data_IF_638179140896
#
_entry.id   IF_638179140896
#
_cell.length_a   1.000
_cell.length_b   1.000
_cell.length_c   1.000
_cell.angle_alpha   90.00
_cell.angle_beta   90.00
_cell.angle_gamma   90.00
#
_symmetry.space_group_name_H-M   'P 1'
#
loop_
_entity.id
_entity.type
_entity.pdbx_description
1 polymer ?
#
# COMPACT_ATOMS: atom_id res chain seq x y z
N UNK A 1 4.77 -25.57 9.06
CA UNK A 1 4.41 -24.79 8.13
C UNK A 1 3.62 -23.61 9.19
N UNK A 2 3.75 -22.82 8.89
CA UNK A 2 3.78 -21.59 9.47
C UNK A 2 2.25 -20.53 9.18
N UNK A 3 1.27 -20.61 10.34
CA UNK A 3 -0.12 -20.73 10.10
C UNK A 3 -0.43 -19.21 9.76
N UNK A 4 -1.14 -18.87 8.58
CA UNK A 4 -1.83 -17.18 8.68
C UNK A 4 -3.21 -17.45 8.35
N UNK A 5 -3.49 -16.62 9.09
CA UNK A 5 -5.18 -15.97 8.92
C UNK A 5 -5.41 -14.73 7.81
N UNK A 6 -6.44 -14.75 7.27
CA UNK A 6 -6.47 -13.33 6.39
C UNK A 6 -7.46 -12.96 7.04
N UNK A 7 -7.70 -11.33 6.96
CA UNK A 7 -8.64 -10.42 7.97
C UNK A 7 -9.33 -9.56 6.59
N UNK A 8 -10.75 -9.97 5.74
CA UNK A 8 -10.96 -8.81 4.96
C UNK A 8 -10.71 -9.26 3.63
N UNK A 9 -11.16 -9.70 2.49
CA UNK A 9 -11.19 -10.24 0.98
C UNK A 9 -11.58 -9.70 0.34
N UNK A 10 -10.96 -8.40 0.15
CA UNK A 10 -10.93 -7.88 -1.05
C UNK A 10 -9.39 -7.79 -2.33
N UNK A 11 -9.54 -7.03 -2.69
CA UNK A 11 -8.33 -7.10 -3.78
C UNK A 11 -6.85 -7.67 -3.10
N UNK A 12 -6.34 -6.70 -1.72
CA UNK A 12 -5.14 -7.35 -0.88
C UNK A 12 -5.59 -8.90 -0.51
N UNK A 13 -6.78 -9.07 0.06
CA UNK A 13 -7.21 -10.21 0.78
C UNK A 13 -6.76 -11.26 -0.44
N UNK A 14 -6.79 -11.55 -1.37
CA UNK A 14 -6.66 -12.15 -2.87
C UNK A 14 -5.18 -12.23 -3.15
N UNK A 15 -4.47 -11.32 -2.76
CA UNK A 15 -3.35 -10.78 -3.18
C UNK A 15 -2.35 -11.94 -2.20
N UNK A 16 -2.86 -11.71 -1.29
CA UNK A 16 -2.38 -12.48 0.21
C UNK A 16 -2.42 -14.06 0.00
N UNK A 17 -4.00 -14.42 -0.12
CA UNK A 17 -3.94 -15.91 -0.71
C UNK A 17 -2.96 -16.96 -1.88
N UNK A 18 -3.41 -15.78 -2.52
CA UNK A 18 -1.80 -15.74 -3.77
C UNK A 18 -0.61 -16.50 -3.46
N UNK A 19 -0.15 -15.01 -2.52
CA UNK A 19 1.40 -14.93 -1.64
C UNK A 19 1.52 -16.40 -0.79
N UNK A 20 0.14 -16.90 0.09
CA UNK A 20 0.21 -17.96 0.62
C UNK A 20 0.83 -19.24 0.20
N UNK A 21 -0.20 -19.34 -1.05
CA UNK A 21 -0.61 -20.53 -2.10
C UNK A 21 1.16 -20.68 -2.69
N UNK A 22 2.03 -20.10 -2.95
CA UNK A 22 3.32 -19.52 -3.93
C UNK A 22 4.99 -19.93 -2.92
N UNK A 23 4.04 -20.19 -1.30
CA UNK A 23 5.41 -20.32 -0.35
C UNK A 23 4.81 -21.62 0.65
N UNK A 24 5.94 -22.82 0.03
CA UNK A 24 5.85 -23.66 0.69
C UNK A 24 5.97 -24.01 2.20
N UNK A 25 6.48 -23.04 2.79
CA UNK A 25 6.70 -23.06 4.18
C UNK A 25 5.36 -22.03 5.35
N UNK A 26 4.48 -21.61 4.19
CA UNK A 26 3.14 -21.35 4.60
C UNK A 26 1.73 -21.92 4.17
N UNK A 27 1.07 -21.94 5.53
CA UNK A 27 -0.27 -22.60 5.35
C UNK A 27 -1.49 -21.62 6.00
N UNK A 28 -2.26 -21.26 5.18
CA UNK A 28 -3.74 -20.71 5.00
C UNK A 28 -4.71 -21.69 5.72
N UNK A 29 -5.13 -20.73 6.91
CA UNK A 29 -6.07 -21.02 8.37
C UNK A 29 -7.22 -21.02 7.72
N UNK A 30 -7.29 -19.93 7.55
CA UNK A 30 -8.64 -19.28 7.01
C UNK A 30 -9.07 -17.93 6.62
N UNK A 31 -9.95 -17.44 5.98
CA UNK A 31 -10.72 -16.23 5.58
C UNK A 31 -11.74 -16.07 6.53
N UNK A 32 -11.53 -14.40 6.85
CA UNK A 32 -12.41 -14.02 7.70
C UNK A 32 -13.00 -12.45 7.42
N UNK A 33 -14.12 -12.28 7.04
CA UNK A 33 -14.70 -11.72 6.33
C UNK A 33 -16.20 -10.95 6.71
N UNK A 34 -16.85 -9.30 6.99
CA UNK A 34 -17.96 -8.81 7.45
C UNK A 34 -19.05 -8.88 6.64
N UNK A 35 -18.39 -9.67 5.13
CA UNK A 35 -19.98 -10.03 4.29
C UNK A 35 -20.19 -11.53 4.46
N UNK A 36 -21.12 -12.04 3.98
CA UNK A 36 -21.71 -13.25 4.46
C UNK A 36 -20.99 -14.02 3.74
N UNK A 37 -20.45 -15.52 4.58
CA UNK A 37 -19.16 -15.97 3.97
C UNK A 37 -19.27 -16.86 2.77
N UNK A 38 -20.47 -17.05 2.39
CA UNK A 38 -20.99 -17.86 1.35
C UNK A 38 -21.37 -17.19 0.38
N UNK A 39 -21.19 -15.79 0.27
CA UNK A 39 -20.96 -14.85 -1.18
C UNK A 39 -19.59 -15.00 -1.54
N UNK A 40 -18.32 -15.50 -0.73
CA UNK A 40 -16.75 -15.19 -0.98
C UNK A 40 -16.43 -16.31 -1.38
N UNK A 41 -15.70 -16.23 -2.60
CA UNK A 41 -14.80 -17.31 -3.31
C UNK A 41 -13.70 -17.23 -3.05
N UNK A 42 -13.13 -18.39 -2.48
CA UNK A 42 -11.27 -18.20 -2.79
C UNK A 42 -11.00 -19.29 -3.20
N UNK A 43 -9.19 -19.32 -3.50
CA UNK A 43 -9.48 -20.32 -4.62
C UNK A 43 -8.29 -21.17 -3.76
N UNK A 44 -8.08 -21.26 -2.60
CA UNK A 44 -7.50 -22.35 -1.48
C UNK A 44 -8.53 -23.39 -1.20
N UNK A 45 -8.22 -24.72 -1.72
CA UNK A 45 -8.86 -25.77 -1.76
C UNK A 45 -8.68 -26.43 -0.33
N UNK A 46 -9.77 -26.56 0.38
CA UNK A 46 -10.09 -26.89 2.16
C UNK A 46 -9.66 -25.90 3.23
N UNK A 47 -9.98 -24.77 2.80
CA UNK A 47 -9.22 -23.33 3.49
C UNK A 47 -11.27 -23.26 3.50
N UNK A 48 -11.65 -22.76 4.84
CA UNK A 48 -13.17 -21.91 5.00
C UNK A 48 -13.10 -20.56 5.49
N UNK A 49 -14.44 -19.98 4.79
CA UNK A 49 -14.44 -18.78 4.68
C UNK A 49 -15.63 -18.59 6.22
N UNK A 50 -15.07 -17.33 6.49
CA UNK A 50 -15.70 -17.33 8.40
C UNK A 50 -16.20 -16.01 8.19
N UNK A 51 -17.52 -15.72 9.12
CA UNK A 51 -17.52 -14.36 9.38
C UNK A 51 -16.88 -14.04 10.52
N UNK A 52 -16.06 -12.49 10.51
CA UNK A 52 -15.43 -11.88 11.59
C UNK A 52 -15.55 -12.68 12.47
N UNK A 53 -17.05 -12.62 13.24
CA UNK A 53 -17.23 -12.66 15.04
C UNK A 53 -16.75 -14.39 14.99
N UNK A 54 -16.34 -15.31 14.01
CA UNK A 54 -15.89 -16.64 14.22
C UNK A 54 -14.31 -16.66 14.63
N UNK A 55 -13.47 -15.23 14.42
CA UNK A 55 -12.44 -15.43 14.38
C UNK A 55 -11.49 -15.69 16.09
N UNK A 56 -12.37 -15.30 17.53
CA UNK A 56 -11.92 -16.11 18.08
C UNK A 56 -11.23 -17.11 18.55
N UNK A 57 -12.51 -18.52 17.76
CA UNK A 57 -12.36 -19.83 17.76
C UNK A 57 -10.84 -20.24 17.07
N UNK A 58 -9.97 -19.61 16.21
CA UNK A 58 -8.99 -19.65 15.48
C UNK A 58 -7.74 -19.25 16.25
N UNK A 59 -7.78 -18.46 17.73
CA UNK A 59 -6.72 -17.76 18.85
C UNK A 59 -5.70 -19.07 18.39
N UNK A 60 -5.88 -20.43 18.86
CA UNK A 60 -4.57 -20.81 18.92
C UNK A 60 -4.17 -21.61 17.34
N UNK A 61 -5.09 -21.37 16.63
CA UNK A 61 -4.79 -21.57 15.07
C UNK A 61 -3.96 -20.77 14.33
N UNK A 62 -3.94 -19.55 14.52
CA UNK A 62 -3.23 -18.79 13.78
C UNK A 62 -2.00 -18.05 14.45
N UNK A 63 -0.66 -18.05 13.67
CA UNK A 63 0.28 -17.85 13.93
C UNK A 63 0.89 -16.18 13.92
N UNK A 64 -0.25 -16.09 12.28
CA UNK A 64 -0.62 -14.56 12.29
C UNK A 64 -1.86 -14.07 10.84
N UNK A 65 -2.48 -13.11 11.92
CA UNK A 65 -3.42 -12.55 11.23
C UNK A 65 -2.50 -11.11 10.46
N UNK A 66 -3.18 -11.56 8.96
CA UNK A 66 -3.17 -10.22 7.79
C UNK A 66 -4.06 -9.58 7.54
N UNK A 67 -3.92 -8.26 7.60
CA UNK A 67 -5.26 -7.12 7.74
C UNK A 67 -5.32 -7.12 6.97
N UNK A 68 -6.20 -7.18 5.57
CA UNK A 68 -6.06 -6.67 4.40
C UNK A 68 -8.01 -5.50 4.28
N UNK A 69 -7.54 -4.53 5.39
CA UNK A 69 -8.80 -3.23 5.42
C UNK A 69 -8.85 -2.32 4.59
N UNK A 70 -9.34 -1.50 4.40
CA UNK A 70 -8.94 -0.41 3.63
C UNK A 70 -8.28 0.49 4.80
N UNK A 71 -7.32 1.23 4.34
CA UNK A 71 -6.37 2.13 4.93
C UNK A 71 -6.40 3.40 5.96
N UNK A 72 -7.18 3.51 5.34
CA UNK A 72 -7.93 5.19 5.84
C UNK A 72 -9.13 5.09 6.54
N UNK A 73 -10.01 3.57 6.36
CA UNK A 73 -11.31 3.57 7.09
C UNK A 73 -10.92 2.40 7.97
N UNK A 74 -10.68 1.48 7.60
CA UNK A 74 -10.70 0.41 8.40
C UNK A 74 -9.68 0.24 9.57
N UNK A 75 -8.12 0.35 9.22
CA UNK A 75 -7.29 0.20 9.27
C UNK A 75 -6.91 0.29 11.40
N UNK A 76 -6.81 1.86 11.18
CA UNK A 76 -7.00 2.63 12.29
C UNK A 76 -7.85 1.87 13.22
N UNK A 77 -9.39 1.28 13.21
CA UNK A 77 -9.33 0.28 14.40
C UNK A 77 -9.52 -0.80 14.49
N UNK A 78 -9.45 -1.67 13.00
CA UNK A 78 -9.16 -3.01 13.47
C UNK A 78 -7.68 -3.51 13.37
N UNK A 79 -6.80 -2.68 13.46
CA UNK A 79 -5.47 -3.42 13.77
C UNK A 79 -5.30 -2.99 15.08
N UNK A 80 -5.44 -2.43 15.83
CA UNK A 80 -5.12 -1.50 17.60
C UNK A 80 -6.22 -3.35 18.09
N UNK A 81 -7.79 -3.24 17.39
CA UNK A 81 -8.46 -4.30 18.37
C UNK A 81 -7.98 -5.67 17.94
N UNK A 82 -7.27 -6.03 16.79
CA UNK A 82 -6.78 -7.46 16.93
C UNK A 82 -5.77 -7.46 17.28
N UNK A 83 -4.47 -6.53 17.47
CA UNK A 83 -3.79 -6.66 18.12
C UNK A 83 -3.66 -7.27 19.61
N UNK A 84 -4.79 -7.16 20.39
CA UNK A 84 -5.49 -7.41 21.89
C UNK A 84 -4.97 -9.04 21.74
N UNK A 85 -5.41 -9.64 20.75
CA UNK A 85 -5.74 -11.25 20.75
C UNK A 85 -5.06 -11.54 19.46
N UNK A 86 -4.12 -11.43 18.79
CA UNK A 86 -3.27 -11.73 17.75
C UNK A 86 -2.01 -11.39 17.47
N UNK A 87 -1.04 -11.89 16.82
CA UNK A 87 -0.22 -11.01 16.10
C UNK A 87 -0.89 -10.68 14.77
N UNK A 88 -0.28 -9.37 14.60
CA UNK A 88 -0.86 -9.19 13.65
C UNK A 88 0.34 -8.27 12.48
N UNK A 89 -0.13 -7.80 11.38
CA UNK A 89 0.46 -7.04 10.28
C UNK A 89 -0.97 -6.54 9.42
N UNK A 90 0.06 -5.21 8.88
CA UNK A 90 -1.20 -4.24 8.18
C UNK A 90 -0.43 -3.60 7.15
N UNK A 91 -1.04 -3.07 6.47
CA UNK A 91 -0.76 -2.09 4.84
C UNK A 91 -1.16 -0.95 5.52
N UNK A 92 -1.32 -0.19 6.54
CA UNK A 92 -1.79 0.69 6.49
C UNK A 92 -0.52 2.06 6.08
N UNK A 93 -1.10 3.18 4.93
CA UNK A 93 -0.37 3.86 4.53
C UNK A 93 -0.84 5.28 4.59
N UNK A 94 -1.38 5.53 4.98
CA UNK A 94 -1.90 7.18 5.22
C UNK A 94 -0.60 8.03 6.00
N UNK A 95 -0.05 8.52 5.35
CA UNK A 95 1.61 8.61 5.53
C UNK A 95 1.63 9.56 7.25
N UNK A 96 0.27 10.50 6.96
CA UNK A 96 0.68 11.80 8.54
C UNK A 96 0.04 11.62 9.24
N UNK A 97 -0.68 10.00 9.34
CA UNK A 97 -1.32 9.38 10.49
C UNK A 97 0.02 7.79 11.06
N UNK A 98 0.86 7.56 10.26
CA UNK A 98 1.67 6.65 10.58
C UNK A 98 1.64 6.71 12.57
N UNK A 99 2.41 7.75 12.54
CA UNK A 99 2.98 7.81 14.22
C UNK A 99 1.55 7.60 15.15
N UNK A 100 0.41 8.25 14.91
CA UNK A 100 -1.21 7.95 15.67
C UNK A 100 -0.84 6.19 16.14
N UNK A 101 -1.26 5.66 14.45
CA UNK A 101 -1.53 4.35 14.48
C UNK A 101 -0.76 3.59 15.32
N UNK A 102 0.81 3.73 15.35
CA UNK A 102 1.86 3.00 15.45
C UNK A 102 1.71 3.10 17.14
N UNK A 103 1.47 4.17 17.69
CA UNK A 103 0.93 4.36 19.27
C UNK A 103 -0.36 3.20 19.69
N UNK A 104 -1.54 3.42 18.88
CA UNK A 104 -2.72 2.84 19.37
C UNK A 104 -2.74 1.34 19.00
N UNK A 105 -1.43 0.79 17.97
CA UNK A 105 -1.29 -0.69 17.45
C UNK A 105 -0.28 -0.50 18.98
N UNK A 106 0.73 -0.24 19.40
CA UNK A 106 1.62 -1.06 20.40
C UNK A 106 1.00 -0.74 21.70
N UNK A 107 0.70 0.24 22.02
CA UNK A 107 -0.45 0.19 23.40
C UNK A 107 -0.93 -1.55 23.55
N UNK A 108 -2.16 -1.36 21.98
CA UNK A 108 -3.23 -2.92 22.04
C UNK A 108 -1.96 -4.07 22.05
N UNK A 109 -0.92 -3.89 21.50
CA UNK A 109 0.07 -4.84 21.27
C UNK A 109 0.30 -5.74 22.56
N UNK A 110 0.88 -5.25 23.14
CA UNK A 110 1.34 -4.81 24.72
C UNK A 110 0.76 -5.64 25.81
N UNK A 111 -0.77 -5.11 25.39
CA UNK A 111 -2.16 -5.97 26.43
C UNK A 111 -2.06 -6.78 25.99
N UNK A 112 -1.95 -7.61 24.81
CA UNK A 112 -2.31 -8.88 24.21
C UNK A 112 -0.88 -9.97 24.13
N UNK A 113 0.03 -8.96 24.90
CA UNK A 113 1.63 -9.92 24.58
C UNK A 113 1.86 -10.21 23.35
N UNK A 114 1.44 -9.64 22.26
CA UNK A 114 1.35 -10.08 20.91
C UNK A 114 2.47 -9.22 20.01
N UNK A 115 2.44 -9.66 18.94
CA UNK A 115 3.60 -8.51 18.08
C UNK A 115 2.67 -8.07 16.88
N UNK A 116 2.76 -6.80 16.93
CA UNK A 116 2.32 -6.31 15.58
C UNK A 116 2.80 -5.16 14.90
N UNK A 117 3.01 -5.08 13.20
CA UNK A 117 4.03 -4.48 12.69
C UNK A 117 2.81 -3.88 11.70
N UNK A 118 3.04 -2.63 11.51
CA UNK A 118 1.90 -1.91 10.94
C UNK A 118 2.79 -0.99 9.72
N UNK A 119 1.99 -0.63 8.89
CA UNK A 119 2.13 -0.25 7.56
C UNK A 119 3.23 -0.66 6.81
N UNK A 120 2.90 -2.24 6.37
CA UNK A 120 4.02 -2.88 5.92
C UNK A 120 3.26 -2.68 4.02
N UNK A 121 3.66 -2.61 3.09
CA UNK A 121 3.71 -2.95 1.83
C UNK A 121 5.27 -2.46 1.18
N UNK A 122 5.09 -2.03 -0.14
CA UNK A 122 6.08 -1.53 -0.60
C UNK A 122 6.53 -0.06 -0.41
N UNK A 123 5.22 0.54 0.03
CA UNK A 123 5.71 2.25 0.28
C UNK A 123 4.60 2.26 0.88
N UNK A 124 4.48 2.45 2.23
CA UNK A 124 5.76 2.47 3.39
C UNK A 124 5.99 1.11 3.27
N UNK A 125 6.78 0.22 3.82
CA UNK A 125 7.26 -1.23 4.09
C UNK A 125 8.79 -1.11 3.77
N UNK A 126 8.59 -1.92 2.27
CA UNK A 126 10.02 -2.31 1.30
C UNK A 126 11.04 -1.28 0.72
N UNK A 127 10.41 0.00 0.52
CA UNK A 127 10.94 1.58 -0.11
C UNK A 127 11.71 2.10 1.51
N UNK A 128 11.42 1.43 2.55
CA UNK A 128 11.60 2.44 3.83
C UNK A 128 12.57 1.71 4.31
N UNK A 129 12.72 0.48 4.32
CA UNK A 129 14.12 -0.23 4.30
C UNK A 129 15.11 0.18 3.33
N UNK A 130 14.59 0.26 2.07
CA UNK A 130 15.46 0.68 1.28
C UNK A 130 16.47 2.13 1.02
N UNK A 131 15.40 2.95 1.60
CA UNK A 131 16.00 4.39 2.53
C UNK A 131 16.48 4.31 3.30
N UNK A 132 16.48 3.50 4.60
CA UNK A 132 17.38 2.94 6.06
C UNK A 132 18.66 2.67 5.19
N UNK A 133 18.45 1.61 4.45
CA UNK A 133 19.83 0.65 4.05
C UNK A 133 20.82 2.07 3.52
N UNK A 134 20.66 2.40 2.75
CA UNK A 134 20.89 3.27 1.09
C UNK A 134 21.86 4.79 2.45
N UNK A 135 20.68 5.40 3.50
CA UNK A 135 21.12 6.47 4.07
C UNK A 135 22.38 5.92 5.07
N UNK A 136 22.61 4.30 5.63
CA UNK A 136 23.79 3.83 6.44
C UNK A 136 24.83 4.01 5.27
N UNK A 137 24.91 3.32 4.07
CA UNK A 137 25.69 3.22 3.48
C UNK A 137 26.40 4.71 2.75
N UNK A 138 25.58 5.72 3.03
CA UNK A 138 26.03 7.14 2.25
C UNK A 138 25.40 8.21 3.11
N UNK A 139 25.99 8.23 4.36
CA UNK A 139 24.84 9.37 5.23
C UNK A 139 25.29 10.78 5.15
N UNK A 140 26.21 11.13 4.18
CA UNK A 140 25.78 12.26 3.48
C UNK A 140 24.95 12.56 1.75
N UNK A 141 23.81 12.87 1.56
CA UNK A 141 23.45 12.88 0.46
C UNK A 141 21.55 13.14 1.07
N UNK A 142 20.90 13.23 -0.09
CA UNK A 142 19.59 13.24 -0.01
C UNK A 142 18.70 11.70 -0.80
N UNK A 143 17.36 12.17 0.12
CA UNK A 143 16.27 11.07 -0.49
C UNK A 143 15.64 11.40 -1.42
N UNK A 144 15.20 10.39 -2.60
CA UNK A 144 14.20 10.85 -3.41
C UNK A 144 13.30 9.61 -3.44
N UNK A 145 12.07 9.75 -3.44
CA UNK A 145 10.74 8.97 -3.97
C UNK A 145 10.34 9.66 -5.11
N UNK A 146 10.05 8.65 -6.30
CA UNK A 146 9.18 8.48 -7.12
C UNK A 146 8.18 7.60 -7.51
N UNK A 147 7.13 7.75 -7.36
CA UNK A 147 5.87 6.51 -7.29
C UNK A 147 5.18 6.41 -8.71
N UNK A 148 4.80 5.15 -9.25
CA UNK A 148 4.27 5.68 -10.63
C UNK A 148 5.46 4.94 -11.84
N UNK A 149 4.60 5.17 -12.78
CA UNK A 149 3.26 5.28 -13.67
C UNK A 149 2.20 4.40 -12.87
N UNK A 150 1.49 4.66 -12.39
CA UNK A 150 0.76 3.79 -11.46
C UNK A 150 -0.37 4.25 -11.38
N UNK A 151 -1.80 3.12 -10.60
CA UNK A 151 -2.89 3.41 -10.43
C UNK A 151 -2.79 3.61 -8.79
N UNK A 152 -3.32 4.45 -7.97
CA UNK A 152 -3.53 4.57 -6.52
C UNK A 152 -5.59 4.71 -6.33
N UNK A 153 -5.39 3.48 -5.91
CA UNK A 153 -6.67 3.24 -5.72
C UNK A 153 -7.40 4.08 -4.60
N UNK A 154 -6.65 4.94 -3.44
CA UNK A 154 -7.37 5.43 -2.58
C UNK A 154 -7.98 6.71 -3.48
N UNK A 155 -6.99 7.33 -3.98
CA UNK A 155 -7.27 8.46 -5.14
C UNK A 155 -8.40 8.35 -6.05
N UNK A 156 -8.12 7.15 -6.78
CA UNK A 156 -9.29 6.78 -7.52
C UNK A 156 -11.00 6.46 -6.93
N UNK A 157 -10.97 6.48 -5.86
CA UNK A 157 -11.76 5.89 -4.17
C UNK A 157 -12.39 7.42 -4.41
N UNK A 158 -12.05 8.39 -3.88
CA UNK A 158 -12.01 9.87 -3.83
C UNK A 158 -12.42 10.14 -4.85
N UNK A 159 -12.43 10.18 -6.25
CA UNK A 159 -12.68 10.94 -7.50
C UNK A 159 -14.13 10.04 -7.51
N UNK A 160 -14.31 8.93 -7.64
CA UNK A 160 -15.55 8.26 -7.32
C UNK A 160 -16.82 8.58 -6.61
N UNK A 161 -16.57 9.28 -5.56
CA UNK A 161 -17.66 9.83 -4.64
C UNK A 161 -17.88 11.37 -4.93
N UNK A 162 -17.48 11.58 -5.99
CA UNK A 162 -17.90 13.48 -6.92
C UNK A 162 -19.03 12.84 -7.18
N UNK A 163 -20.27 13.58 -6.98
CA UNK A 163 -21.19 13.62 -7.30
C UNK A 163 -21.40 13.52 -9.84
N UNK A 164 -21.96 12.60 -9.84
CA UNK A 164 -21.83 12.40 -11.37
C UNK A 164 -21.36 12.12 -11.54
N UNK A 165 -20.26 11.20 -10.65
CA UNK A 165 -18.93 9.83 -10.95
C UNK A 165 -19.54 8.99 -11.36
N UNK A 166 -19.58 7.77 -12.24
CA UNK A 166 -19.75 6.74 -12.31
C UNK A 166 -18.48 5.71 -11.81
N UNK A 167 -17.32 5.75 -12.29
CA UNK A 167 -16.20 5.11 -12.16
C UNK A 167 -14.72 6.16 -12.58
N UNK A 168 -13.68 6.22 -12.50
CA UNK A 168 -12.43 6.46 -12.48
C UNK A 168 -11.55 5.99 -12.09
N UNK A 169 -9.75 6.30 -12.82
CA UNK A 169 -9.02 5.89 -12.20
C UNK A 169 -8.03 6.96 -12.63
N UNK A 170 -6.73 6.96 -11.32
CA UNK A 170 -5.92 8.20 -10.99
C UNK A 170 -5.05 7.66 -11.19
N UNK A 171 -3.52 7.65 -11.93
CA UNK A 171 -2.61 7.67 -12.12
C UNK A 171 -1.43 8.30 -11.38
N UNK A 172 -0.67 8.49 -10.47
CA UNK A 172 0.21 9.18 -10.24
C UNK A 172 1.58 8.70 -11.53
N UNK A 173 2.08 9.88 -11.95
CA UNK A 173 3.51 10.20 -13.01
C UNK A 173 4.58 10.99 -12.31
N UNK A 174 5.74 9.98 -12.65
CA UNK A 174 6.49 11.04 -11.94
C UNK A 174 7.32 11.59 -13.46
N UNK A 175 7.99 13.04 -12.49
CA UNK A 175 8.07 14.12 -13.86
C UNK A 175 9.67 13.79 -14.28
N UNK A 176 9.31 13.14 -15.54
CA UNK A 176 10.48 12.36 -16.22
C UNK A 176 11.95 13.24 -16.11
N UNK A 177 11.72 14.55 -15.91
CA UNK A 177 13.26 15.42 -16.14
C UNK A 177 14.13 15.42 -14.35
N UNK A 178 12.84 15.54 -13.06
CA UNK A 178 13.16 14.83 -12.07
C UNK A 178 13.95 14.12 -11.23
N UNK A 179 13.36 13.16 -12.14
CA UNK A 179 13.69 11.71 -11.90
C UNK A 179 15.29 11.81 -12.45
N UNK A 180 15.55 12.38 -13.99
CA UNK A 180 17.03 11.90 -14.13
C UNK A 180 17.76 12.96 -13.85
N UNK A 181 17.50 14.21 -13.64
CA UNK A 181 18.56 14.90 -12.66
C UNK A 181 18.94 14.17 -11.21
N UNK A 182 18.03 13.35 -10.96
CA UNK A 182 19.22 12.71 -9.38
C UNK A 182 19.24 11.38 -9.79
N UNK A 183 19.33 11.01 -11.07
CA UNK A 183 19.99 10.11 -11.12
C UNK A 183 21.31 10.57 -11.80
N UNK A 184 21.50 11.55 -12.39
CA UNK A 184 22.71 12.00 -13.14
C UNK A 184 23.62 12.62 -11.82
N UNK A 185 22.97 12.13 -10.10
CA UNK A 185 23.59 12.79 -9.12
C UNK A 185 23.58 14.49 -8.84
N UNK A 186 22.60 14.65 -9.43
CA UNK A 186 22.21 16.44 -8.85
C UNK A 186 21.04 15.97 -7.86
N UNK A 187 21.23 16.84 -6.96
CA UNK A 187 20.73 17.19 -5.26
C UNK A 187 19.42 18.33 -5.46
N UNK A 188 18.32 17.96 -6.20
CA UNK A 188 17.36 19.04 -6.46
C UNK A 188 16.62 19.49 -5.38
N UNK A 189 16.49 20.26 -5.02
CA UNK A 189 15.00 20.49 -3.97
C UNK A 189 13.76 20.56 -4.78
N UNK A 190 12.81 19.56 -4.59
CA UNK A 190 11.94 19.41 -5.19
C UNK A 190 10.47 19.48 -4.87
N UNK A 191 9.73 20.14 -4.97
CA UNK A 191 8.41 20.48 -4.50
C UNK A 191 7.33 18.89 -4.57
N UNK A 192 6.32 18.90 -4.27
CA UNK A 192 5.50 17.84 -4.43
C UNK A 192 4.86 17.55 -6.11
N UNK A 193 4.70 19.23 -6.44
CA UNK A 193 4.70 19.81 -8.12
C UNK A 193 5.46 19.00 -9.08
N UNK A 194 6.77 19.36 -8.59
CA UNK A 194 7.82 19.21 -9.29
C UNK A 194 8.21 17.54 -9.29
N UNK A 195 7.81 16.75 -8.50
CA UNK A 195 8.08 15.42 -8.76
C UNK A 195 7.45 14.27 -9.46
N UNK A 196 6.01 14.50 -9.00
CA UNK A 196 4.70 14.18 -9.55
C UNK A 196 3.69 14.96 -10.23
N UNK A 197 3.07 14.67 -11.53
CA UNK A 197 1.77 14.65 -11.94
C UNK A 197 0.31 13.92 -11.58
N UNK A 198 -0.62 14.06 -11.57
CA UNK A 198 -1.61 12.85 -11.60
C UNK A 198 -2.69 13.22 -13.16
N UNK A 199 -2.84 12.14 -13.56
CA UNK A 199 -3.50 11.59 -14.44
C UNK A 199 -4.49 10.74 -13.87
N UNK A 200 -6.06 11.68 -14.26
CA UNK A 200 -7.28 11.05 -13.97
C UNK A 200 -8.23 11.27 -14.77
N UNK A 201 -8.45 9.79 -14.68
CA UNK A 201 -9.44 9.15 -16.06
C UNK A 201 -10.59 8.79 -15.50
N UNK A 202 -12.07 9.25 -16.22
CA UNK A 202 -13.04 9.31 -15.25
C UNK A 202 -14.30 9.37 -16.33
N UNK A 203 -15.03 8.22 -15.94
CA UNK A 203 -16.34 8.13 -16.97
C UNK A 203 -17.42 8.81 -15.95
N UNK A 204 -17.62 9.98 -16.18
CA UNK A 204 -19.08 10.71 -15.77
C UNK A 204 -20.74 10.12 -15.95
N UNK A 205 -21.82 10.08 -15.59
CA UNK A 205 -22.75 10.10 -15.51
C UNK A 205 -23.52 10.61 -16.71
N UNK A 206 -24.90 10.29 -17.44
CA UNK A 206 -25.30 10.84 -18.11
C UNK A 206 -25.77 12.24 -17.64
N UNK A 207 -25.65 13.41 -18.93
CA UNK A 207 -25.83 14.95 -18.35
C UNK A 207 -25.34 15.15 -17.19
N UNK A 208 -24.00 14.89 -16.98
CA UNK A 208 -23.19 15.30 -15.64
C UNK A 208 -22.18 16.19 -15.76
N UNK A 209 -22.00 17.74 -14.84
CA UNK A 209 -21.31 18.62 -15.68
C UNK A 209 -19.96 18.12 -15.45
N UNK A 210 -19.31 17.88 -16.23
CA UNK A 210 -18.35 17.88 -16.56
C UNK A 210 -16.86 18.90 -15.93
N UNK A 211 -17.48 20.72 -15.83
CA UNK A 211 -16.56 21.19 -15.45
C UNK A 211 -16.76 21.38 -13.70
N UNK A 212 -17.96 20.96 -12.92
CA UNK A 212 -18.24 20.50 -12.40
C UNK A 212 -17.17 19.52 -11.18
N UNK A 213 -17.02 18.34 -11.93
CA UNK A 213 -16.34 17.29 -11.60
C UNK A 213 -14.97 17.66 -12.02
N UNK A 214 -14.20 18.51 -12.90
CA UNK A 214 -12.96 18.74 -13.08
C UNK A 214 -12.48 19.51 -12.30
N UNK A 215 -13.80 20.23 -11.43
CA UNK A 215 -12.93 21.56 -10.63
C UNK A 215 -12.53 20.88 -9.51
N UNK A 216 -13.81 19.75 -8.81
CA UNK A 216 -13.63 19.28 -7.60
C UNK A 216 -12.54 17.96 -7.83
N UNK A 217 -11.90 17.70 -8.47
CA UNK A 217 -10.93 17.07 -8.73
C UNK A 217 -9.80 17.46 -8.40
N UNK A 218 -9.27 18.74 -9.03
CA UNK A 218 -8.14 19.51 -9.24
C UNK A 218 -8.15 20.41 -7.84
N UNK A 219 -9.32 20.53 -7.67
CA UNK A 219 -8.98 21.52 -6.03
C UNK A 219 -9.32 20.74 -4.91
N UNK A 220 -9.37 19.69 -4.80
CA UNK A 220 -9.52 18.06 -3.81
C UNK A 220 -8.04 18.70 -3.03
N UNK A 221 -8.66 19.36 -1.26
CA UNK A 221 -7.19 19.08 -0.87
C UNK A 221 -6.89 17.63 -0.17
N UNK A 222 -5.73 17.76 -0.47
CA UNK A 222 -4.93 16.37 0.38
C UNK A 222 -4.75 15.24 -0.62
N UNK A 223 -5.31 15.17 -1.79
CA UNK A 223 -5.42 14.96 -2.79
C UNK A 223 -4.49 15.31 -4.30
N UNK A 224 -5.29 16.31 -4.76
CA UNK A 224 -5.10 16.87 -6.15
C UNK A 224 -4.66 18.24 -6.26
N UNK A 225 -4.89 19.08 -4.98
CA UNK A 225 -4.57 20.32 -4.86
C UNK A 225 -3.42 20.69 -5.02
N UNK A 226 -2.30 20.12 -4.71
CA UNK A 226 -0.76 20.33 -4.53
C UNK A 226 -0.21 19.50 -5.84
N UNK A 227 -0.95 19.49 -7.14
CA UNK A 227 -0.11 18.08 -8.18
C UNK A 227 -0.71 18.98 -9.41
N UNK A 228 -0.06 19.35 -10.44
CA UNK A 228 -0.15 19.35 -11.78
C UNK A 228 -1.04 18.44 -12.20
N UNK A 229 -2.98 18.49 -12.43
CA UNK A 229 -3.84 17.69 -12.50
C UNK A 229 -4.45 17.33 -13.83
N UNK A 230 -4.32 16.51 -14.59
CA UNK A 230 -5.27 16.43 -16.14
C UNK A 230 -5.96 15.35 -15.80
N UNK A 231 -7.54 15.98 -16.72
CA UNK A 231 -8.74 14.75 -16.07
C UNK A 231 -9.18 14.53 -17.61
N UNK A 232 -9.24 13.19 -17.87
CA UNK A 232 -9.45 12.78 -19.12
C UNK A 232 -11.03 12.25 -18.97
N UNK A 233 -12.29 12.82 -19.67
CA UNK A 233 -13.38 12.23 -19.58
C UNK A 233 -13.20 11.09 -20.75
N UNK A 234 -14.02 9.79 -20.24
CA UNK A 234 -13.83 8.63 -21.26
C UNK A 234 -15.08 7.59 -20.91
N UNK A 235 -15.33 6.81 -22.28
CA UNK A 235 -16.19 5.97 -21.90
C UNK A 235 -16.18 5.01 -20.57
N UNK A 236 -17.37 4.11 -20.60
CA UNK A 236 -17.43 2.69 -19.70
C UNK A 236 -16.59 1.56 -20.49
N UNK A 237 -16.49 1.62 -22.10
CA UNK A 237 -15.74 0.67 -22.73
C UNK A 237 -14.52 0.37 -22.60
N UNK A 238 -13.98 2.42 -22.67
CA UNK A 238 -12.69 2.50 -22.95
C UNK A 238 -11.73 2.68 -21.07
N UNK A 239 -12.39 2.73 -20.28
CA UNK A 239 -12.33 2.18 -19.10
C UNK A 239 -12.48 0.51 -18.56
N UNK A 240 -12.63 0.08 -19.28
CA UNK A 240 -12.76 -1.54 -19.33
C UNK A 240 -12.09 -1.80 -20.15
N UNK A 241 -11.26 -1.50 -21.19
CA UNK A 241 -10.17 -2.39 -22.07
C UNK A 241 -9.17 -1.86 -21.86
N UNK A 242 -9.14 -0.55 -21.42
CA UNK A 242 -7.28 0.53 -21.24
C UNK A 242 -6.99 0.54 -19.14
N UNK A 243 -7.80 0.28 -18.75
CA UNK A 243 -7.77 1.06 -17.07
C UNK A 243 -8.23 0.13 -16.37
N UNK A 244 -8.62 -1.58 -16.92
CA UNK A 244 -8.75 -2.64 -15.94
C UNK A 244 -8.22 -2.80 -15.14
N UNK A 245 -6.42 -3.05 -15.48
CA UNK A 245 -5.58 -3.17 -14.57
C UNK A 245 -4.91 -2.58 -13.61
N UNK A 246 -4.31 -3.37 -12.25
CA UNK A 246 -4.19 -2.12 -11.63
C UNK A 246 -2.16 -2.28 -10.82
N UNK A 247 -1.91 -1.71 -12.53
CA UNK A 247 -0.09 -1.54 -12.48
C UNK A 247 0.47 -0.60 -11.06
N UNK A 248 1.21 -0.60 -10.80
CA UNK A 248 2.10 0.62 -10.27
C UNK A 248 3.39 0.53 -9.73
N UNK A 249 4.37 1.10 -9.22
CA UNK A 249 5.76 1.27 -9.20
C UNK A 249 6.69 2.41 -8.45
N UNK A 250 7.80 2.55 -8.37
CA UNK A 250 8.07 3.45 -8.51
C UNK A 250 9.71 3.28 -8.58
N UNK A 251 10.30 4.28 -7.74
CA UNK A 251 11.88 4.29 -7.14
C UNK A 251 11.92 4.93 -5.87
N UNK A 252 13.01 4.45 -5.61
CA UNK A 252 13.53 4.93 -4.40
C UNK A 252 15.31 5.38 -4.54
N UNK A 253 15.84 6.34 -4.83
CA UNK A 253 17.18 7.10 -5.13
C UNK A 253 17.20 7.63 -4.12
N UNK A 254 18.88 7.40 -3.56
CA UNK A 254 19.89 8.16 -2.92
C UNK A 254 20.79 8.92 -3.71
N UNK A 255 20.62 9.82 -3.75
CA UNK A 255 22.05 10.59 -4.30
C UNK A 255 23.21 11.23 -2.92
N UNK A 256 24.31 10.96 -3.23
CA UNK A 256 25.03 11.04 -2.00
C UNK A 256 26.55 11.18 -2.33
N UNK A 257 27.70 11.21 -1.52
CA UNK A 257 28.61 11.87 -1.32
C UNK A 257 29.89 10.98 -0.42
N UNK A 258 30.80 10.66 -1.08
CA UNK A 258 31.83 10.33 -0.42
C UNK A 258 33.43 11.25 -0.51
N UNK A 259 33.98 10.85 0.14
CA UNK A 259 35.64 11.50 0.12
C UNK A 259 35.55 12.63 1.03
N UNK A 260 36.96 12.88 1.50
CA UNK A 260 37.04 13.79 2.45
C UNK A 260 36.24 15.29 2.59
N UNK A 261 36.48 15.72 1.12
CA UNK A 261 35.87 17.02 0.52
C UNK A 261 34.76 16.76 -0.05
N UNK A 262 34.47 15.83 0.09
CA UNK A 262 32.75 15.16 -0.75
C UNK A 262 33.15 15.14 -2.64
N UNK A 263 34.25 14.97 -2.75
CA UNK A 263 34.50 14.59 -4.27
C UNK A 263 33.49 13.95 -5.15
N UNK A 264 33.46 12.64 -4.58
CA UNK A 264 32.49 11.42 -5.44
C UNK A 264 31.07 11.81 -5.34
N UNK A 265 30.48 11.87 -6.05
CA UNK A 265 29.30 11.66 -5.94
C UNK A 265 28.51 9.78 -6.25
N UNK A 266 27.59 9.70 -6.09
CA UNK A 266 27.31 8.47 -6.08
C UNK A 266 25.70 8.39 -6.27
N UNK A 267 25.02 7.03 -6.74
CA UNK A 267 23.63 7.38 -6.54
C UNK A 267 23.42 5.66 -6.76
N UNK A 268 22.06 5.42 -5.31
CA UNK A 268 21.95 4.54 -5.15
C UNK A 268 20.29 4.29 -5.58
N UNK A 269 19.86 3.60 -6.43
CA UNK A 269 18.56 3.09 -6.82
C UNK A 269 17.67 2.15 -6.56
N UNK A 270 16.87 1.76 -5.67
CA UNK A 270 16.09 0.57 -5.84
C UNK A 270 14.38 0.97 -6.49
N UNK A 271 14.55 0.30 -7.74
CA UNK A 271 13.03 0.61 -8.27
C UNK A 271 11.84 -0.72 -8.37
N UNK A 272 10.85 -0.57 -8.08
CA UNK A 272 9.68 -1.23 -8.72
C UNK A 272 9.06 -1.22 -9.70
N UNK A 273 8.76 -2.20 -10.38
CA UNK A 273 7.20 -2.21 -11.79
C UNK A 273 6.87 -3.72 -11.76
N UNK A 274 5.40 -2.93 -10.85
CA UNK A 274 4.40 -4.39 -10.73
C UNK A 274 3.12 -3.92 -11.62
N UNK A 275 2.89 -5.35 -11.87
CA UNK A 275 1.92 -5.82 -13.15
C UNK A 275 0.20 -5.66 -12.09
N UNK A 276 1.12 -6.05 -10.74
CA UNK A 276 -0.57 -6.19 -10.04
C UNK A 276 0.10 -5.50 -8.66
N UNK A 277 -0.47 -4.35 -7.88
CA UNK A 277 0.20 -3.52 -6.86
C UNK A 277 -0.85 -4.64 -5.98
N UNK A 278 -2.16 -4.67 -5.82
CA UNK A 278 -2.31 -5.92 -4.36
C UNK A 278 -1.67 -7.06 -4.35
N UNK A 279 -1.07 -7.98 -5.63
CA UNK A 279 -0.46 -8.70 -5.52
C UNK A 279 0.67 -8.92 -4.82
N UNK A 280 1.38 -8.21 -5.25
CA UNK A 280 2.70 -7.70 -4.86
C UNK A 280 3.01 -7.33 -3.44
N UNK A 281 2.04 -6.26 -3.49
CA UNK A 281 1.41 -6.13 -1.60
C UNK A 281 1.41 -6.85 -0.60
N UNK A 282 0.41 -8.44 -1.20
CA UNK A 282 0.40 -9.32 -0.50
C UNK A 282 1.46 -10.66 -0.21
N UNK A 283 2.08 -10.28 -1.23
CA UNK A 283 3.75 -10.91 -1.33
C UNK A 283 4.40 -10.37 -0.40
N UNK A 284 4.64 -8.88 0.12
CA UNK A 284 5.63 -8.49 0.80
C UNK A 284 5.04 -8.63 2.68
N UNK A 285 3.89 -8.68 2.55
CA UNK A 285 2.95 -8.78 3.79
C UNK A 285 3.15 -10.42 3.94
N UNK A 286 2.83 -11.57 3.45
CA UNK A 286 3.78 -13.45 3.42
C UNK A 286 5.59 -12.97 3.92
N UNK A 287 5.81 -12.53 3.45
CA UNK A 287 7.06 -12.04 3.76
C UNK A 287 7.65 -11.69 5.49
N UNK A 288 6.60 -10.30 5.98
CA UNK A 288 6.98 -9.38 6.90
C UNK A 288 5.97 -10.55 7.81
N UNK A 289 5.50 -11.25 7.49
CA UNK A 289 4.20 -12.22 8.92
C UNK A 289 5.75 -13.05 9.14
N UNK A 290 6.28 -13.74 8.20
CA UNK A 290 7.41 -14.78 8.76
C UNK A 290 8.59 -14.00 9.97
N UNK A 291 8.64 -12.65 9.78
CA UNK A 291 9.50 -11.96 10.83
C UNK A 291 8.55 -11.91 11.75
N UNK A 292 7.92 -11.37 11.95
CA UNK A 292 6.60 -11.64 13.23
C UNK A 292 7.00 -12.96 13.83
N UNK A 293 6.55 -13.90 13.27
CA UNK A 293 6.41 -15.38 14.08
C UNK A 293 7.61 -15.43 14.60
N UNK A 294 9.27 -15.13 14.07
CA UNK A 294 10.23 -15.63 14.35
C UNK A 294 10.40 -14.36 15.56
N UNK A 295 10.14 -13.94 15.53
CA UNK A 295 10.35 -12.25 16.66
C UNK A 295 9.35 -12.97 18.02
N UNK A 296 8.53 -13.23 17.87
CA UNK A 296 7.05 -14.33 18.82
C UNK A 296 8.23 -15.13 19.39
N UNK A 297 8.20 -16.17 18.59
CA UNK A 297 8.89 -17.25 18.88
C UNK A 297 10.54 -17.01 19.89
N UNK A 298 11.02 -15.89 19.70
CA UNK A 298 11.78 -15.13 20.70
C UNK A 298 11.80 -14.67 21.52
N UNK A 299 10.73 -14.69 22.27
CA UNK A 299 10.14 -13.32 23.48
C UNK A 299 10.46 -12.02 22.89
N UNK A 300 10.43 -11.67 21.58
CA UNK A 300 10.90 -10.07 21.31
C UNK A 300 9.36 -9.35 21.90
#
# INVERSE_FOLDING_TARGET
>A
MFKIGIYGYGNLGRGVEAAVALNDDTELVGVFTRRDPATVKIRTSGVGVYHTDELEKFKDKIDVLIICGGSATDLPEMTPALAKHFNVIDSFDTHAKIPEHFENVDDAAKIGDNIALISCGWDPGLFSLARLYMNAVLPVGQDYTFWGRGVSQGHSDAIRRIKGVKDARQYTVPVASAVEAVRNGEDPVLSTREKHTRECYVVAEECADLAYIENEIKTMPNYFSDYDTAVHFISSEEMARDHAALPHGGSVIRSGKTGFDKENTHVCEFSLKLDSNPEFTGSVLVAYARAIKKMYDRGC
#
